data_IF_736040052312
#
_entry.id   IF_736040052312
#
_cell.length_a   1.000
_cell.length_b   1.000
_cell.length_c   1.000
_cell.angle_alpha   90.00
_cell.angle_beta   90.00
_cell.angle_gamma   90.00
#
_symmetry.space_group_name_H-M   'P 1'
#
loop_
_entity.id
_entity.type
_entity.pdbx_description
1 polymer ?
#
# COMPACT_ATOMS: atom_id res chain seq x y z
N UNK A 1 -9.39 -16.31 -18.34
CA UNK A 1 -10.23 -15.92 -16.74
C UNK A 1 -9.58 -17.26 -16.01
N UNK A 2 -8.75 -16.77 -14.98
CA UNK A 2 -7.73 -17.43 -13.82
C UNK A 2 -7.90 -17.81 -12.51
N UNK A 3 -8.94 -17.30 -12.34
CA UNK A 3 -9.88 -17.31 -11.26
C UNK A 3 -11.94 -17.57 -10.96
N UNK A 4 -12.45 -17.36 -9.89
CA UNK A 4 -14.18 -18.22 -10.10
C UNK A 4 -14.38 -16.94 -9.29
N UNK A 5 -14.20 -15.52 -9.42
CA UNK A 5 -14.78 -14.30 -8.98
C UNK A 5 -15.63 -13.99 -9.68
N UNK A 6 -16.88 -13.24 -9.01
CA UNK A 6 -18.13 -13.14 -9.62
C UNK A 6 -17.91 -11.22 -10.21
N UNK A 7 -17.97 -11.07 -11.37
CA UNK A 7 -17.71 -9.47 -11.66
C UNK A 7 -18.34 -8.83 -10.73
N UNK A 8 -19.55 -8.74 -10.46
CA UNK A 8 -20.85 -8.04 -9.52
C UNK A 8 -19.89 -7.79 -7.89
N UNK A 9 -18.85 -8.77 -7.84
CA UNK A 9 -18.53 -8.44 -6.56
C UNK A 9 -16.44 -8.05 -6.68
N UNK A 10 -16.64 -7.36 -7.32
CA UNK A 10 -15.23 -6.36 -8.05
C UNK A 10 -15.67 -5.46 -7.70
N UNK A 11 -14.93 -4.48 -7.22
CA UNK A 11 -14.57 -3.01 -7.07
C UNK A 11 -13.88 -2.51 -7.37
N UNK A 12 -13.53 -1.37 -8.01
CA UNK A 12 -12.57 -0.64 -8.52
C UNK A 12 -13.29 0.65 -9.16
N UNK A 13 -12.95 1.67 -8.42
CA UNK A 13 -12.67 3.38 -8.72
C UNK A 13 -12.61 3.77 -10.04
N UNK A 14 -13.95 4.22 -10.65
CA UNK A 14 -14.03 4.38 -11.51
C UNK A 14 -13.50 5.98 -11.84
N UNK A 15 -12.55 6.05 -12.34
CA UNK A 15 -11.39 7.41 -13.07
C UNK A 15 -12.16 7.99 -14.18
N UNK A 16 -13.01 7.98 -14.46
CA UNK A 16 -14.05 8.54 -16.02
C UNK A 16 -14.89 8.58 -15.04
N UNK A 17 -15.07 8.67 -13.94
CA UNK A 17 -16.56 9.42 -13.17
C UNK A 17 -16.51 10.81 -13.97
N UNK A 18 -17.84 11.54 -13.98
CA UNK A 18 -18.38 12.68 -13.92
C UNK A 18 -18.22 13.68 -13.01
N UNK A 19 -18.07 13.16 -11.83
CA UNK A 19 -18.22 13.93 -10.43
C UNK A 19 -17.20 12.53 -9.29
N UNK A 20 -15.79 12.54 -9.61
CA UNK A 20 -14.72 12.10 -9.04
C UNK A 20 -14.90 12.33 -7.64
N UNK A 21 -15.33 13.16 -7.34
CA UNK A 21 -15.73 13.30 -5.45
C UNK A 21 -16.82 12.35 -4.95
N UNK A 22 -18.09 12.61 -6.25
CA UNK A 22 -18.93 11.71 -5.40
C UNK A 22 -18.49 10.05 -5.82
N UNK A 23 -17.72 9.71 -6.82
CA UNK A 23 -17.29 8.38 -6.77
C UNK A 23 -16.32 8.15 -5.79
N UNK A 24 -15.51 9.11 -5.25
CA UNK A 24 -14.63 8.58 -3.74
C UNK A 24 -15.44 8.86 -2.78
N UNK A 25 -16.58 9.71 -2.44
CA UNK A 25 -17.93 9.22 -1.42
C UNK A 25 -18.62 7.59 -1.42
N UNK A 26 -18.56 7.55 -2.72
CA UNK A 26 -19.83 6.06 -3.05
C UNK A 26 -19.09 5.18 -2.94
N UNK A 27 -17.36 4.97 -3.11
CA UNK A 27 -16.72 3.91 -2.63
C UNK A 27 -16.77 4.02 -1.38
N UNK A 28 -16.14 5.02 -0.73
CA UNK A 28 -16.21 4.93 1.16
C UNK A 28 -17.62 3.63 1.53
N UNK A 29 -18.75 4.70 1.53
CA UNK A 29 -20.31 3.94 1.54
C UNK A 29 -20.29 2.60 1.45
N UNK A 30 -19.27 2.25 -0.04
CA UNK A 30 -19.64 1.02 -0.71
C UNK A 30 -18.71 0.01 0.33
N UNK A 31 -17.52 0.52 0.65
CA UNK A 31 -16.96 -0.24 1.95
C UNK A 31 -17.72 -0.47 2.89
N UNK A 32 -18.32 0.77 3.79
CA UNK A 32 -18.74 0.75 4.45
C UNK A 32 -20.33 -0.26 4.71
N UNK A 33 -21.17 -0.35 3.73
CA UNK A 33 -21.91 -1.38 3.39
C UNK A 33 -21.83 -3.11 3.72
N UNK A 34 -20.70 -3.03 3.62
CA UNK A 34 -19.99 -4.52 3.94
C UNK A 34 -19.32 -4.39 5.36
N UNK A 35 -19.59 -3.98 6.05
CA UNK A 35 -18.93 -3.89 7.52
C UNK A 35 -17.82 -3.61 7.31
N UNK A 36 -16.60 -2.67 6.43
CA UNK A 36 -15.71 -2.89 6.03
C UNK A 36 -13.98 -3.58 5.75
N UNK A 37 -13.45 -3.39 5.20
CA UNK A 37 -12.41 -4.68 4.48
C UNK A 37 -11.91 -5.62 5.25
N UNK A 38 -12.09 -6.85 5.56
CA UNK A 38 -11.60 -7.71 6.10
C UNK A 38 -9.70 -7.83 6.06
N UNK A 39 -9.47 -7.99 4.96
CA UNK A 39 -7.50 -8.10 4.79
C UNK A 39 -7.77 -6.62 3.48
N UNK A 40 -6.71 -6.09 4.10
CA UNK A 40 -5.92 -5.40 2.88
C UNK A 40 -4.75 -5.31 2.22
N UNK A 41 -4.56 -5.84 1.41
CA UNK A 41 -3.25 -6.43 0.88
C UNK A 41 -2.77 -5.15 -0.02
N UNK A 42 -1.71 -4.68 -0.01
CA UNK A 42 -0.77 -3.74 -0.83
C UNK A 42 0.88 -4.08 -0.82
N UNK A 43 0.93 -3.04 -0.92
CA UNK A 43 2.57 -3.14 -1.30
C UNK A 43 3.32 -1.47 -1.30
N UNK A 44 4.88 -1.47 -1.14
CA UNK A 44 5.30 0.18 -0.93
C UNK A 44 5.89 0.69 -2.13
N UNK A 45 5.93 1.97 -2.39
CA UNK A 45 7.24 2.72 -3.29
C UNK A 45 8.29 2.54 -2.34
N UNK A 46 8.76 2.84 -3.26
CA UNK A 46 10.61 3.31 -2.63
C UNK A 46 10.61 4.32 -1.99
N UNK A 47 9.95 5.58 -1.98
CA UNK A 47 9.56 6.50 -1.01
C UNK A 47 8.86 6.54 0.22
N UNK A 48 8.18 4.74 0.75
CA UNK A 48 7.18 4.64 1.47
C UNK A 48 5.83 5.06 1.41
N UNK A 49 5.64 5.60 0.10
CA UNK A 49 4.06 5.95 -0.37
C UNK A 49 3.39 4.39 -0.27
N UNK A 50 1.99 4.08 0.32
CA UNK A 50 0.93 2.89 0.25
C UNK A 50 -0.55 3.35 -0.64
N UNK A 51 -0.30 2.72 -1.68
CA UNK A 51 -1.68 3.25 -2.88
C UNK A 51 -0.80 4.12 -3.69
N UNK A 52 -1.18 5.19 -3.59
CA UNK A 52 -1.23 6.52 -4.13
C UNK A 52 -1.26 7.74 -2.47
N UNK A 53 -0.96 7.48 -2.03
CA UNK A 53 -0.79 8.27 -0.27
C UNK A 53 1.00 8.52 -0.56
N UNK A 54 1.38 9.77 -1.51
CA UNK A 54 2.91 9.78 -1.75
C UNK A 54 3.21 10.80 -0.37
N UNK A 55 4.41 10.96 -0.31
CA UNK A 55 4.95 11.66 0.83
C UNK A 55 4.45 13.63 0.81
N UNK A 56 3.64 13.04 2.43
CA UNK A 56 2.87 14.63 2.89
C UNK A 56 1.59 14.13 2.69
N UNK A 57 1.12 12.60 2.06
CA UNK A 57 -0.66 12.66 2.35
C UNK A 57 -0.70 12.15 3.95
N UNK A 58 -1.92 13.15 4.72
CA UNK A 58 -2.35 13.14 5.63
C UNK A 58 -2.49 11.79 5.80
N UNK A 59 -2.25 11.15 7.23
CA UNK A 59 -2.23 9.72 7.79
C UNK A 59 -3.92 9.27 7.85
N UNK A 60 -4.89 10.46 7.95
CA UNK A 60 -6.22 9.96 8.31
C UNK A 60 -6.84 10.59 7.06
N UNK A 61 -6.08 10.61 5.74
CA UNK A 61 -6.83 10.47 4.61
C UNK A 61 -7.84 10.04 4.42
N UNK A 62 -8.79 10.16 3.44
CA UNK A 62 -9.83 8.94 3.16
C UNK A 62 -9.61 9.36 1.56
N UNK A 63 -10.51 7.92 0.71
CA UNK A 63 -10.30 8.12 -0.91
C UNK A 63 -10.96 9.31 -1.26
N UNK A 64 -9.61 10.16 -2.33
CA UNK A 64 -9.77 11.24 -2.73
C UNK A 64 -9.13 11.01 -4.23
N UNK A 65 -9.24 12.43 -5.20
CA UNK A 65 -8.29 12.71 -6.26
C UNK A 65 -6.67 12.62 -5.81
N UNK A 66 -6.23 12.29 -6.10
CA UNK A 66 -4.42 12.65 -5.91
C UNK A 66 -3.72 13.01 -7.26
N UNK A 67 -2.98 14.11 -7.06
CA UNK A 67 -2.37 14.85 -8.52
C UNK A 67 -0.95 13.31 -8.16
N UNK A 68 -0.53 12.92 -9.03
CA UNK A 68 0.81 12.32 -9.03
C UNK A 68 1.86 13.40 -9.18
N UNK A 69 2.85 13.30 -7.98
CA UNK A 69 4.31 13.75 -8.66
C UNK A 69 5.56 13.10 -9.86
N UNK A 70 6.07 14.03 -10.17
CA UNK A 70 7.03 13.60 -11.37
C UNK A 70 7.45 12.58 -10.88
N UNK A 71 8.24 11.90 -9.84
CA UNK A 71 8.66 10.13 -9.54
C UNK A 71 7.48 9.60 -10.52
N UNK A 72 6.16 9.50 -9.34
CA UNK A 72 5.36 8.68 -9.64
C UNK A 72 4.99 8.46 -11.10
N UNK A 73 5.25 9.55 -12.56
CA UNK A 73 4.84 10.02 -13.68
C UNK A 73 6.04 9.17 -14.36
N UNK A 74 7.49 9.69 -13.65
CA UNK A 74 8.69 8.69 -14.61
C UNK A 74 8.72 7.40 -14.24
N UNK A 75 8.25 7.08 -12.84
CA UNK A 75 8.00 4.98 -12.67
C UNK A 75 7.31 4.62 -13.26
N UNK A 76 5.89 5.07 -13.51
CA UNK A 76 5.10 4.81 -14.47
C UNK A 76 4.70 4.97 -16.13
N UNK A 77 5.96 5.79 -16.52
CA UNK A 77 6.50 5.72 -17.69
C UNK A 77 6.41 4.65 -18.43
N UNK A 78 7.19 3.45 -17.95
CA UNK A 78 7.57 2.09 -18.44
C UNK A 78 6.20 1.19 -18.42
N UNK A 79 5.20 2.03 -18.25
CA UNK A 79 3.92 1.21 -18.46
C UNK A 79 3.29 2.02 -19.80
N UNK A 80 3.68 3.03 -19.93
CA UNK A 80 2.78 3.92 -21.47
C UNK A 80 4.07 4.36 -22.54
N UNK A 81 4.71 3.09 -22.90
CA UNK A 81 6.46 3.65 -23.48
C UNK A 81 7.32 4.44 -23.28
N UNK A 82 7.43 4.22 -22.13
CA UNK A 82 8.40 5.31 -21.81
C UNK A 82 8.64 6.63 -21.87
N UNK A 83 6.84 7.37 -21.98
CA UNK A 83 6.67 8.46 -22.16
C UNK A 83 5.68 9.28 -21.29
N UNK A 84 6.51 10.16 -20.69
CA UNK A 84 6.13 10.47 -19.36
C UNK A 84 4.26 11.58 -19.37
N UNK A 85 3.85 12.01 -21.17
CA UNK A 85 3.46 12.83 -21.32
C UNK A 85 1.99 11.59 -21.36
N UNK A 86 2.08 10.46 -21.95
CA UNK A 86 1.03 9.53 -21.62
C UNK A 86 0.47 8.93 -20.35
N UNK A 87 1.32 9.27 -19.38
CA UNK A 87 1.01 9.19 -17.92
C UNK A 87 0.08 10.14 -17.39
N UNK A 88 -1.45 9.22 -16.84
CA UNK A 88 -2.33 10.57 -16.19
C UNK A 88 -1.53 11.32 -14.74
N UNK A 89 -1.97 12.42 -14.76
CA UNK A 89 -1.38 13.59 -13.74
C UNK A 89 -2.12 13.49 -13.03
N UNK A 90 -3.49 12.69 -12.78
CA UNK A 90 -4.29 12.33 -11.37
C UNK A 90 -4.51 10.68 -11.26
N UNK A 91 -4.80 10.16 -9.98
CA UNK A 91 -5.33 8.98 -9.82
C UNK A 91 -6.15 9.23 -8.72
N UNK A 92 -7.72 8.32 -8.61
CA UNK A 92 -8.19 8.07 -7.24
C UNK A 92 -7.69 7.09 -6.67
N UNK A 93 -7.78 7.14 -5.25
CA UNK A 93 -6.90 6.40 -4.68
C UNK A 93 -7.50 6.34 -3.07
N UNK A 94 -7.43 4.83 -3.02
CA UNK A 94 -8.11 5.04 -1.09
C UNK A 94 -7.25 5.92 -0.38
N UNK A 95 -7.64 6.22 1.00
CA UNK A 95 -6.74 6.78 2.01
C UNK A 95 -6.22 6.08 2.81
N UNK A 96 -4.81 6.78 3.82
CA UNK A 96 -4.67 6.20 4.65
C UNK A 96 -5.53 5.53 5.72
N UNK A 97 -5.96 6.33 6.15
CA UNK A 97 -7.38 5.89 6.85
C UNK A 97 -7.69 4.98 6.12
N UNK A 98 -8.64 5.14 5.37
CA UNK A 98 -9.43 4.43 4.68
C UNK A 98 -8.88 2.56 4.59
N UNK A 99 -7.45 2.76 4.48
CA UNK A 99 -6.54 1.35 4.80
C UNK A 99 -6.22 0.90 6.04
N UNK A 100 -6.37 1.72 7.28
CA UNK A 100 -6.38 1.53 8.29
C UNK A 100 -7.43 1.19 9.09
N UNK A 101 -8.21 1.47 8.45
CA UNK A 101 -10.32 0.72 8.66
C UNK A 101 -10.19 -0.58 8.35
N UNK A 102 -9.43 -0.81 7.38
CA UNK A 102 -9.08 -2.57 7.24
C UNK A 102 -9.16 -3.19 8.98
N UNK A 103 -9.74 -4.19 9.06
CA UNK A 103 -9.76 -5.83 9.97
C UNK A 103 -7.72 -6.05 10.01
N UNK A 104 -7.25 -5.71 8.92
CA UNK A 104 -5.91 -6.63 8.98
C UNK A 104 -5.34 -6.52 7.74
N UNK A 105 -4.33 -5.59 7.50
CA UNK A 105 -3.39 -4.88 6.69
C UNK A 105 -2.11 -5.90 5.87
N UNK A 106 -1.96 -6.29 5.47
CA UNK A 106 -0.64 -6.87 4.91
C UNK A 106 -0.18 -6.11 3.63
N UNK A 107 1.34 -6.25 3.92
CA UNK A 107 2.26 -5.07 3.03
C UNK A 107 2.98 -6.28 2.33
N UNK A 108 3.83 -6.36 1.23
CA UNK A 108 4.55 -6.47 0.51
C UNK A 108 5.57 -6.13 -0.26
N UNK A 109 6.88 -6.69 0.39
CA UNK A 109 7.70 -5.42 -0.34
C UNK A 109 9.26 -6.35 -0.27
N UNK A 110 9.54 -5.98 -1.60
CA UNK A 110 10.43 -6.77 -2.32
C UNK A 110 11.96 -5.73 -2.85
N UNK A 111 12.88 -6.40 -2.60
CA UNK A 111 14.28 -6.35 -3.17
C UNK A 111 14.41 -4.69 -2.94
N UNK A 112 15.90 -4.23 -3.29
CA UNK A 112 16.85 -3.40 -2.74
C UNK A 112 16.29 -2.06 -2.42
N UNK A 113 16.00 -1.66 -3.59
CA UNK A 113 15.04 -0.43 -4.25
C UNK A 113 13.88 -0.12 -3.30
N UNK A 114 13.38 -1.01 -1.89
CA UNK A 114 12.50 -0.68 -1.15
C UNK A 114 13.26 -0.79 0.39
N UNK A 115 14.61 -0.67 0.72
CA UNK A 115 15.31 -0.99 1.51
C UNK A 115 14.60 0.14 2.44
N UNK A 116 15.22 1.36 2.25
CA UNK A 116 14.88 2.14 2.48
C UNK A 116 13.42 2.45 3.73
N UNK A 117 12.60 2.38 2.35
CA UNK A 117 11.56 2.37 2.66
C UNK A 117 10.66 1.65 3.76
N UNK A 118 11.43 0.55 4.18
CA UNK A 118 11.21 -1.04 4.69
C UNK A 118 11.80 -0.61 6.32
N UNK A 119 13.24 0.16 6.19
CA UNK A 119 13.39 0.58 7.69
C UNK A 119 12.77 1.76 7.70
N UNK A 120 11.83 2.75 7.32
CA UNK A 120 11.25 3.96 7.94
C UNK A 120 9.82 3.41 8.37
N UNK A 121 9.26 1.77 8.04
CA UNK A 121 8.22 1.43 8.37
C UNK A 121 8.34 0.78 9.23
N UNK A 122 9.34 0.27 9.92
CA UNK A 122 9.92 -0.56 11.11
C UNK A 122 10.59 0.43 11.59
N UNK A 123 11.61 0.74 11.59
CA UNK A 123 12.87 1.49 12.72
C UNK A 123 12.57 3.25 12.82
N UNK A 124 11.45 3.42 12.10
CA UNK A 124 11.65 5.23 11.92
C UNK A 124 10.05 5.38 12.79
N UNK A 125 10.32 6.91 12.93
CA UNK A 125 8.88 7.02 13.85
C UNK A 125 7.54 7.32 12.33
N UNK A 126 6.53 7.55 13.17
CA UNK A 126 5.52 7.65 12.58
C UNK A 126 5.58 9.03 11.89
N UNK A 127 5.28 9.10 10.52
CA UNK A 127 5.74 10.35 9.96
C UNK A 127 4.70 10.35 8.69
N UNK A 128 4.15 11.79 8.21
CA UNK A 128 3.15 11.78 6.71
C UNK A 128 4.42 11.56 5.53
N UNK A 129 5.90 11.22 5.63
CA UNK A 129 6.43 11.40 4.73
C UNK A 129 6.89 10.42 3.80
N UNK A 130 6.57 9.08 5.11
CA UNK A 130 6.75 7.67 4.77
C UNK A 130 5.48 7.39 5.12
N UNK A 131 4.42 6.90 4.37
CA UNK A 131 3.30 6.64 4.79
C UNK A 131 2.90 5.44 5.55
N UNK A 132 3.59 4.95 4.74
CA UNK A 132 3.79 3.32 5.74
C UNK A 132 3.97 3.43 6.83
N UNK A 133 4.60 3.98 7.55
CA UNK A 133 5.07 4.33 9.21
C UNK A 133 3.80 4.19 10.01
N UNK A 134 2.61 4.31 9.49
CA UNK A 134 1.55 4.71 10.34
C UNK A 134 1.09 2.83 10.18
N UNK A 135 1.26 1.85 9.28
CA UNK A 135 1.35 0.59 9.98
C UNK A 135 1.68 -0.03 11.50
N UNK A 136 2.21 1.00 11.83
CA UNK A 136 3.13 0.99 13.45
C UNK A 136 1.63 1.07 14.57
N UNK A 137 0.79 2.41 13.77
CA UNK A 137 -0.38 2.30 14.84
C UNK A 137 -1.69 1.45 14.67
N UNK A 138 -1.50 0.57 13.38
CA UNK A 138 -2.87 -0.93 12.94
C UNK A 138 -2.69 -1.88 13.83
N UNK A 139 -4.06 -2.27 14.48
CA UNK A 139 -3.71 -3.25 15.52
C UNK A 139 -3.53 -4.56 14.75
N UNK A 140 -3.57 -5.14 13.89
CA UNK A 140 -3.09 -5.75 12.89
C UNK A 140 -2.56 -5.77 11.60
N UNK A 141 -1.19 -5.42 11.76
CA UNK A 141 -0.47 -5.00 10.14
C UNK A 141 1.02 -6.14 10.34
N UNK A 142 0.74 -6.42 8.97
CA UNK A 142 1.83 -7.68 8.68
C UNK A 142 2.49 -6.93 7.42
N UNK A 143 4.13 -6.95 7.61
CA UNK A 143 5.05 -6.96 6.74
C UNK A 143 5.81 -8.24 6.07
N UNK A 144 5.08 -8.65 4.87
CA UNK A 144 6.24 -9.68 4.30
C UNK A 144 7.27 -8.68 3.36
N UNK A 145 8.07 -9.68 3.34
CA UNK A 145 9.91 -8.98 2.92
C UNK A 145 10.48 -10.54 2.39
N UNK A 146 11.51 -10.11 0.98
CA UNK A 146 12.52 -10.73 1.01
C UNK A 146 13.52 -10.49 1.73
N UNK A 147 14.83 -11.03 1.72
CA UNK A 147 16.14 -10.66 2.38
C UNK A 147 16.62 -9.22 1.93
N UNK A 148 16.35 -9.25 0.57
CA UNK A 148 17.10 -7.90 -0.06
C UNK A 148 16.29 -6.64 0.30
N UNK A 149 14.88 -6.30 0.75
CA UNK A 149 14.16 -5.20 1.02
C UNK A 149 14.86 -4.94 2.73
N UNK A 150 15.65 -6.02 3.03
CA UNK A 150 15.81 -6.01 4.67
C UNK A 150 17.52 -5.21 5.31
N UNK A 151 18.17 -4.83 3.55
CA UNK A 151 19.03 -4.72 3.61
C UNK A 151 19.86 -3.19 4.54
N UNK A 152 18.99 -2.22 4.70
CA UNK A 152 19.35 -1.06 5.33
C UNK A 152 18.88 -1.51 6.99
N UNK A 153 17.87 -2.42 7.13
CA UNK A 153 17.93 -2.57 8.33
C UNK A 153 18.64 -2.93 9.32
N UNK A 154 18.28 -2.87 10.79
CA UNK A 154 19.93 -3.48 12.08
C UNK A 154 19.67 -4.86 11.93
N UNK A 155 20.94 -5.51 12.16
CA UNK A 155 21.22 -6.81 12.08
C UNK A 155 20.36 -7.42 13.41
N UNK A 156 19.83 -6.96 14.74
CA UNK A 156 19.04 -6.87 15.53
C UNK A 156 17.35 -6.85 15.08
N UNK A 157 17.10 -6.15 14.33
CA UNK A 157 15.90 -5.80 14.00
C UNK A 157 15.17 -7.11 13.35
N UNK A 158 16.02 -7.75 12.10
CA UNK A 158 15.64 -9.09 11.44
C UNK A 158 15.47 -10.05 12.40
N UNK A 159 17.01 -10.25 12.81
CA UNK A 159 17.19 -11.74 14.08
C UNK A 159 15.75 -11.65 14.96
N UNK A 160 15.43 -10.32 15.25
CA UNK A 160 14.28 -10.73 16.24
C UNK A 160 13.21 -10.88 15.51
N UNK A 161 12.53 -10.32 14.62
CA UNK A 161 11.80 -10.63 13.86
C UNK A 161 11.85 -12.53 13.30
N UNK A 162 12.93 -12.93 12.80
CA UNK A 162 12.81 -13.99 12.40
C UNK A 162 13.03 -15.27 13.55
N UNK A 163 13.57 -14.86 15.02
CA UNK A 163 12.98 -15.52 16.04
C UNK A 163 11.52 -16.03 16.35
N UNK A 164 10.72 -14.79 15.87
CA UNK A 164 9.28 -14.48 16.70
C UNK A 164 8.87 -14.94 15.70
N UNK A 165 9.16 -15.39 13.96
CA UNK A 165 8.64 -16.00 12.96
C UNK A 165 8.95 -17.28 12.96
N UNK A 166 9.94 -18.05 13.83
CA UNK A 166 10.72 -18.81 13.30
C UNK A 166 9.61 -20.20 12.68
N UNK A 167 8.63 -20.77 13.14
CA UNK A 167 7.68 -21.78 13.22
C UNK A 167 7.09 -21.25 11.73
N UNK A 168 6.86 -20.27 11.51
CA UNK A 168 6.20 -19.38 10.33
C UNK A 168 6.92 -19.19 8.89
N UNK A 169 7.84 -19.12 8.88
CA UNK A 169 8.94 -18.82 8.02
C UNK A 169 9.51 -19.87 6.65
N UNK A 170 8.62 -21.08 6.60
CA UNK A 170 9.04 -21.81 5.83
C UNK A 170 7.38 -22.32 4.99
N UNK A 171 7.57 -21.60 4.10
CA UNK A 171 6.31 -22.05 3.06
C UNK A 171 5.38 -23.43 3.09
N UNK A 172 6.83 -24.29 2.98
CA UNK A 172 6.45 -25.66 2.62
C UNK A 172 5.75 -25.96 4.30
N UNK A 173 6.12 -26.03 5.24
CA UNK A 173 5.37 -26.03 6.66
C UNK A 173 4.41 -25.79 7.00
N UNK A 174 3.45 -25.11 5.88
CA UNK A 174 2.43 -24.24 6.20
C UNK A 174 1.48 -24.71 5.19
N UNK A 175 1.77 -25.97 4.25
CA UNK A 175 0.33 -26.28 3.47
C UNK A 175 0.44 -27.68 3.79
#
# INVERSE_FOLDING_TARGET
RHIDIKPENANILNGNAINLEKECEDYEKKIESYGGINLFMGGIGPDGHIAFNEPGSSLASRTRVKSLTTDTIIANSRFFENDITKVPKTALTVGVGTIMDAKEVMILVNGHHKARALKMAVEGSVNHMWTISVLQMHPKGVIVCDDAATDELMVGTVNYFKDIERDNLDSASMI
#
